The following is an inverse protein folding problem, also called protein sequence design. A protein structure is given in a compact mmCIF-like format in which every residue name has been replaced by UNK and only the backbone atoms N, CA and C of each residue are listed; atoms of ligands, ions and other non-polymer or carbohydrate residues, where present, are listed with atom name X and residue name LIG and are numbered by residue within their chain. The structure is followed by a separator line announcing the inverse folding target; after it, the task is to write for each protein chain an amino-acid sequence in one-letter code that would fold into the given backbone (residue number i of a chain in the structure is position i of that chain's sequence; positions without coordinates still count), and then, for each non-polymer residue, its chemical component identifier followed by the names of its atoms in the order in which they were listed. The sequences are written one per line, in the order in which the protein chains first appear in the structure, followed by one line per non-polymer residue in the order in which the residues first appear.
data_IF_260274931225
#
_entry.id   IF_260274931225
#
_cell.length_a   1.000
_cell.length_b   1.000
_cell.length_c   1.000
_cell.angle_alpha   90.00
_cell.angle_beta   90.00
_cell.angle_gamma   90.00
#
_symmetry.space_group_name_H-M   'P 1'
#
loop_
_entity.id
_entity.type
_entity.pdbx_description
1 polymer ?
#
# COMPACT_ATOMS: atom_id res chain seq x y z
N UNK A 1 35.83 -14.46 -8.62
CA UNK A 1 34.60 -14.21 -8.55
C UNK A 1 33.80 -13.21 -8.27
N UNK A 2 33.38 -12.63 -9.20
CA UNK A 2 32.21 -11.87 -9.18
C UNK A 2 30.73 -12.26 -8.64
N UNK A 3 30.17 -11.96 -7.82
CA UNK A 3 28.60 -12.15 -7.64
C UNK A 3 28.01 -11.06 -7.41
N UNK A 4 27.58 -10.31 -8.56
CA UNK A 4 26.88 -8.97 -8.42
C UNK A 4 25.23 -8.95 -8.68
N UNK A 5 24.65 -8.14 -7.08
CA UNK A 5 23.07 -8.45 -7.27
C UNK A 5 22.45 -6.59 -7.74
N UNK A 6 21.96 -6.95 -9.18
CA UNK A 6 21.30 -5.50 -9.47
C UNK A 6 19.85 -5.78 -8.63
N UNK A 7 20.21 -5.06 -7.48
CA UNK A 7 18.55 -4.60 -7.25
C UNK A 7 18.06 -3.34 -7.42
N UNK A 8 16.98 -3.45 -8.46
CA UNK A 8 16.73 -2.68 -9.44
C UNK A 8 15.56 -2.08 -8.22
N UNK A 9 15.11 -0.72 -7.81
CA UNK A 9 15.23 0.40 -7.50
C UNK A 9 13.35 0.09 -7.79
N UNK A 10 12.53 1.44 -6.57
CA UNK A 10 12.96 2.07 -5.46
C UNK A 10 12.54 0.99 -3.96
N UNK A 11 13.75 1.24 -2.93
CA UNK A 11 13.48 0.51 -1.40
C UNK A 11 13.29 2.51 -1.09
N UNK A 12 11.91 2.55 -1.28
CA UNK A 12 11.30 3.85 0.44
C UNK A 12 10.79 3.15 1.37
N UNK A 13 11.05 4.04 2.08
CA UNK A 13 9.70 3.77 3.43
C UNK A 13 9.68 4.73 4.02
N UNK A 14 8.35 5.09 3.95
CA UNK A 14 7.32 6.18 4.56
C UNK A 14 6.35 5.19 5.38
N UNK A 15 6.22 6.40 6.87
CA UNK A 15 5.38 5.86 7.87
C UNK A 15 4.57 7.05 8.22
N UNK A 16 3.16 7.33 8.90
CA UNK A 16 2.37 7.96 9.62
C UNK A 16 1.75 7.30 10.60
N UNK A 17 1.78 8.09 11.91
CA UNK A 17 1.03 7.59 13.03
C UNK A 17 -0.07 8.50 13.18
N UNK A 18 -1.40 8.18 13.21
CA UNK A 18 -2.39 8.79 13.63
C UNK A 18 -3.21 7.95 15.03
N UNK A 19 -2.91 9.54 16.02
CA UNK A 19 -3.26 9.00 17.67
C UNK A 19 -4.55 8.81 17.70
N UNK A 20 -6.28 8.98 17.09
CA UNK A 20 -6.90 8.93 16.83
C UNK A 20 -7.65 8.31 15.43
N UNK A 21 -7.31 7.58 15.32
CA UNK A 21 -7.97 6.68 13.82
C UNK A 21 -9.60 6.79 14.06
N UNK A 22 -10.14 8.15 13.49
CA UNK A 22 -11.76 8.05 13.54
C UNK A 22 -12.14 6.12 13.03
N UNK A 23 -12.42 5.80 13.71
CA UNK A 23 -12.93 3.87 13.92
C UNK A 23 -14.24 4.16 12.66
N UNK A 24 -14.64 4.73 11.93
CA UNK A 24 -15.49 4.74 11.13
C UNK A 24 -14.70 5.09 9.44
N UNK A 25 -13.48 5.69 9.78
CA UNK A 25 -12.97 5.62 8.49
C UNK A 25 -12.02 4.30 7.68
N UNK A 26 -12.12 4.34 6.37
CA UNK A 26 -11.24 3.11 5.83
C UNK A 26 -9.98 3.73 5.71
N UNK A 27 -8.84 2.48 5.51
CA UNK A 27 -7.68 2.64 5.00
C UNK A 27 -7.81 3.79 3.59
N UNK A 28 -8.88 4.25 2.77
CA UNK A 28 -8.07 4.93 1.90
C UNK A 28 -8.01 6.31 2.45
N UNK A 29 -9.10 6.56 3.53
CA UNK A 29 -9.22 8.00 3.33
C UNK A 29 -8.16 8.54 4.65
N UNK A 30 -7.54 7.13 5.47
CA UNK A 30 -5.96 7.51 6.19
C UNK A 30 -4.88 7.85 5.29
N UNK A 31 -5.06 7.09 4.13
CA UNK A 31 -4.04 7.37 3.02
C UNK A 31 -4.50 8.48 2.25
N UNK A 32 -5.32 9.21 2.04
CA UNK A 32 -5.51 11.01 1.92
C UNK A 32 -5.01 11.74 2.44
N UNK A 33 -5.39 11.43 4.30
CA UNK A 33 -4.24 12.16 4.78
C UNK A 33 -3.43 12.30 5.08
N UNK A 34 -2.63 11.08 4.72
CA UNK A 34 -1.14 10.83 4.86
C UNK A 34 -0.59 11.16 3.26
N UNK A 35 -1.08 11.46 2.47
CA UNK A 35 -0.66 12.15 1.38
C UNK A 35 -0.91 13.86 1.25
N UNK A 36 -1.94 14.01 2.40
CA UNK A 36 -2.34 15.86 2.26
C UNK A 36 -0.77 15.97 3.08
N UNK A 37 -0.13 15.08 4.17
CA UNK A 37 0.87 15.37 5.09
C UNK A 37 2.18 15.45 4.55
N UNK A 38 2.35 14.53 3.50
CA UNK A 38 4.13 13.88 3.42
C UNK A 38 3.34 12.99 1.44
N UNK A 39 3.81 14.23 0.57
CA UNK A 39 3.62 14.01 -0.62
C UNK A 39 4.11 12.38 -1.14
N UNK A 40 5.21 11.62 -0.52
CA UNK A 40 5.92 10.05 -0.75
C UNK A 40 4.30 9.13 -0.32
N UNK A 41 3.43 9.45 0.42
CA UNK A 41 2.19 8.81 0.20
C UNK A 41 0.81 8.94 -0.77
N UNK A 42 1.70 9.95 -1.89
CA UNK A 42 0.37 9.72 -3.02
C UNK A 42 -0.06 8.94 -3.95
N UNK A 43 -0.80 8.52 -4.12
CA UNK A 43 -1.32 7.14 -4.58
C UNK A 43 -2.50 6.82 -5.62
N UNK A 44 -2.08 5.55 -6.29
CA UNK A 44 -3.19 5.98 -7.21
C UNK A 44 -4.31 4.32 -6.81
N UNK A 45 -5.02 4.16 -7.38
CA UNK A 45 -5.80 3.23 -7.40
C UNK A 45 -7.08 2.75 -8.49
N UNK A 46 -7.26 1.03 -8.23
CA UNK A 46 -8.50 1.04 -9.30
C UNK A 46 -9.61 0.41 -8.73
N UNK A 47 -11.31 0.42 -9.14
CA UNK A 47 -11.68 -0.13 -8.56
C UNK A 47 -11.51 -1.70 -9.03
N UNK A 48 -12.32 -2.49 -7.99
CA UNK A 48 -12.06 -4.11 -8.37
C UNK A 48 -13.54 -4.43 -8.07
N UNK A 49 -14.35 -5.52 -8.85
CA UNK A 49 -15.75 -5.99 -8.42
C UNK A 49 -15.24 -6.57 -7.45
N UNK A 50 -16.16 -6.40 -6.15
CA UNK A 50 -16.51 -7.71 -4.62
C UNK A 50 -15.03 -7.21 -3.74
N UNK A 51 -13.97 -6.33 -4.66
CA UNK A 51 -12.25 -6.10 -3.18
C UNK A 51 -12.92 -4.78 -3.22
N UNK A 52 -13.18 -4.03 -4.03
CA UNK A 52 -12.81 -2.58 -3.84
C UNK A 52 -11.92 -1.59 -4.05
N UNK A 53 -11.24 -0.23 -3.54
CA UNK A 53 -10.10 0.22 -4.92
C UNK A 53 -8.92 -0.73 -4.25
N UNK A 54 -8.13 -0.94 -5.19
CA UNK A 54 -6.54 -1.71 -5.09
C UNK A 54 -6.02 -0.84 -5.22
N UNK A 55 -4.68 -0.69 -4.08
CA UNK A 55 -3.37 0.41 -4.94
C UNK A 55 -2.73 -0.16 -6.39
N UNK A 56 -2.85 0.73 -7.25
CA UNK A 56 -1.95 0.88 -8.41
C UNK A 56 -0.53 1.27 -8.26
N UNK A 57 -0.49 2.51 -7.81
CA UNK A 57 0.82 3.31 -7.23
C UNK A 57 0.97 3.61 -5.84
N UNK A 58 2.02 4.04 -5.14
CA UNK A 58 2.27 4.82 -4.50
C UNK A 58 3.38 5.54 -4.36
N UNK A 59 3.87 6.88 -3.99
CA UNK A 59 4.87 7.95 -4.31
C UNK A 59 5.58 7.54 -5.81
N UNK A 60 4.49 7.73 -6.62
CA UNK A 60 4.51 7.36 -7.84
C UNK A 60 5.40 5.71 -8.67
N UNK A 61 5.64 5.23 -7.51
CA UNK A 61 5.94 3.43 -8.08
C UNK A 61 4.88 2.69 -8.32
N UNK A 62 4.77 2.59 -10.05
CA UNK A 62 3.40 1.95 -10.02
C UNK A 62 3.55 0.36 -10.16
N UNK A 63 2.84 -0.51 -9.74
CA UNK A 63 3.09 -1.99 -9.75
C UNK A 63 2.57 -1.86 -11.29
N UNK A 64 2.58 -3.16 -12.03
CA UNK A 64 2.45 -3.69 -13.12
C UNK A 64 2.45 -5.16 -13.17
N UNK A 65 1.68 -5.47 -13.04
CA UNK A 65 1.41 -7.04 -12.97
C UNK A 65 1.61 -7.81 -14.39
N UNK A 66 0.75 -7.36 -15.04
CA UNK A 66 0.95 -8.03 -16.74
C UNK A 66 2.34 -8.26 -16.96
N UNK A 67 2.89 -6.97 -17.12
CA UNK A 67 5.04 -6.93 -17.33
C UNK A 67 5.65 -7.20 -16.67
N UNK A 68 5.50 -7.43 -15.41
CA UNK A 68 6.85 -8.19 -14.62
C UNK A 68 6.11 -8.43 -13.20
N UNK A 69 4.67 -8.79 -12.95
CA UNK A 69 3.61 -9.44 -11.95
C UNK A 69 3.98 -8.84 -10.81
N UNK A 70 4.42 -7.53 -10.42
CA UNK A 70 4.54 -6.56 -9.42
C UNK A 70 3.27 -6.42 -9.02
N UNK A 71 2.99 -6.18 -7.74
CA UNK A 71 1.61 -5.27 -7.23
C UNK A 71 2.07 -4.83 -5.67
N UNK A 72 1.19 -3.84 -5.10
CA UNK A 72 1.34 -3.74 -4.11
C UNK A 72 0.36 -4.48 -2.93
N UNK A 73 0.71 -5.12 -2.24
CA UNK A 73 0.51 -6.09 -1.27
C UNK A 73 -0.52 -5.19 0.33
N UNK A 74 -1.49 -5.22 0.17
CA UNK A 74 -1.85 -4.49 1.31
C UNK A 74 -1.79 -6.09 2.62
N UNK A 75 -1.24 -5.20 3.71
CA UNK A 75 -0.92 -6.14 4.94
C UNK A 75 -1.35 -5.61 6.02
N UNK A 76 -2.03 -6.55 7.02
CA UNK A 76 -2.42 -5.89 8.23
C UNK A 76 -1.85 -6.48 9.36
N UNK A 77 -1.14 -6.14 10.40
CA UNK A 77 -1.09 -7.00 11.16
C UNK A 77 0.08 -7.97 10.41
N UNK A 78 0.91 -7.75 9.60
CA UNK A 78 1.91 -8.80 8.89
C UNK A 78 1.45 -9.93 8.37
N UNK A 79 -0.15 -9.70 8.05
CA UNK A 79 -0.98 -10.35 7.43
C UNK A 79 -1.70 -9.66 5.80
N UNK A 80 -1.44 -10.33 4.82
CA UNK A 80 -1.88 -9.79 3.24
C UNK A 80 -3.66 -10.11 3.56
N UNK A 81 -4.19 -9.04 3.33
CA UNK A 81 -5.57 -9.11 3.07
C UNK A 81 -6.18 -9.17 1.77
N UNK A 82 -6.96 -9.75 0.99
CA UNK A 82 -8.00 -9.92 -0.11
C UNK A 82 -8.88 -8.72 -0.50
N UNK A 83 -8.91 -7.36 0.67
CA UNK A 83 -9.84 -6.56 -0.26
C UNK A 83 -9.21 -5.14 -0.25
N UNK A 84 -9.50 -4.28 -1.06
CA UNK A 84 -8.98 -2.95 -1.11
C UNK A 84 -9.03 -2.01 -0.11
N UNK A 85 -8.23 -1.08 -0.17
CA UNK A 85 -8.19 -0.02 0.69
C UNK A 85 -9.67 0.70 1.19
N UNK A 86 -10.31 0.78 0.37
CA UNK A 86 -12.22 1.20 0.23
C UNK A 86 -12.89 0.50 1.56
N UNK A 87 -12.64 -0.77 2.11
CA UNK A 87 -13.25 -1.69 2.76
C UNK A 87 -12.81 -1.77 3.80
N UNK A 88 -11.25 -1.85 3.97
CA UNK A 88 -10.96 -2.17 5.41
C UNK A 88 -10.94 -0.96 6.34
N UNK A 89 -11.89 -0.30 7.62
CA UNK A 89 -11.78 0.16 8.66
C UNK A 89 -11.11 -0.29 9.65
N UNK A 90 -9.61 0.13 9.55
CA UNK A 90 -8.69 0.35 11.25
C UNK A 90 -9.07 0.13 12.33
N UNK A 91 -8.93 -0.66 13.14
CA UNK A 91 -8.89 -0.59 14.16
C UNK A 91 -7.57 -0.26 15.03
N UNK A 92 -7.70 0.69 16.60
CA UNK A 92 -7.17 0.97 16.99
C UNK A 92 -5.63 -0.31 17.63
N UNK A 93 -4.20 0.54 17.30
CA UNK A 93 -3.39 -0.43 17.10
C UNK A 93 -3.40 -1.47 15.34
N UNK A 94 -4.00 -1.23 14.95
CA UNK A 94 -3.72 -1.60 13.37
C UNK A 94 -2.30 -1.41 13.49
N UNK A 95 -1.43 -1.88 12.41
CA UNK A 95 -0.40 -2.13 11.54
C UNK A 95 -0.85 -1.85 10.51
N UNK A 96 -0.84 -1.04 9.48
CA UNK A 96 -1.11 -1.28 7.91
C UNK A 96 -0.13 -0.83 7.39
N UNK A 97 0.53 -1.97 6.41
CA UNK A 97 1.36 -2.01 5.28
C UNK A 97 1.45 -2.15 3.78
N UNK A 98 2.01 -1.06 3.00
CA UNK A 98 1.75 -1.54 1.92
C UNK A 98 3.06 -1.64 1.57
N UNK A 99 3.01 -2.96 1.00
CA UNK A 99 4.71 -3.89 0.19
C UNK A 99 4.90 -3.69 -1.03
N UNK A 100 5.86 -2.97 -1.63
CA UNK A 100 5.66 -3.42 -3.45
C UNK A 100 6.50 -4.94 -3.75
N UNK A 101 5.89 -5.64 -4.23
CA UNK A 101 6.44 -6.99 -4.20
C UNK A 101 6.16 -7.74 -5.63
N UNK A 102 6.25 -8.73 -5.94
CA UNK A 102 6.39 -9.43 -7.35
C UNK A 102 5.69 -11.07 -6.47
N UNK A 103 4.76 -11.71 -7.54
CA UNK A 103 4.35 -12.93 -7.67
C UNK A 103 5.19 -13.78 -8.26
N UNK A 104 5.20 -14.86 -6.89
CA UNK A 104 6.31 -15.91 -6.85
C UNK A 104 5.61 -17.00 -8.37
#
# INVERSE_FOLDING_TARGET
MFVQNYIKVPKFSSFAEFFQADSTFTIERHLEEAADLNPKFMFSATYNPGKGFIIKSINRQLATYELDKTYWDLQVNNKSISMGISKYVPKDGDNILFNFTRAS
#
